data_IF_630649691951
#
_entry.id   IF_630649691951
#
_cell.length_a   1.000
_cell.length_b   1.000
_cell.length_c   1.000
_cell.angle_alpha   90.00
_cell.angle_beta   90.00
_cell.angle_gamma   90.00
#
_symmetry.space_group_name_H-M   'P 1'
#
loop_
_entity.id
_entity.type
_entity.pdbx_description
1 polymer ?
#
# COMPACT_ATOMS: atom_id res chain seq x y z
N UNK A 1 -11.84 8.45 16.61
CA UNK A 1 -10.91 8.48 16.84
C UNK A 1 -10.09 7.02 17.35
N UNK A 2 -10.13 5.88 16.56
CA UNK A 2 -9.48 4.61 17.22
C UNK A 2 -8.05 4.37 17.74
N UNK A 3 -7.87 4.36 18.91
CA UNK A 3 -6.59 3.73 19.42
C UNK A 3 -5.35 4.76 19.00
N UNK A 4 -4.96 5.04 18.30
CA UNK A 4 -3.63 5.51 17.00
C UNK A 4 -3.53 6.79 15.97
N UNK A 5 -4.32 7.11 16.27
CA UNK A 5 -4.88 8.34 15.44
C UNK A 5 -4.85 8.42 14.10
N UNK A 6 -4.84 7.14 13.98
CA UNK A 6 -5.15 7.35 12.68
C UNK A 6 -6.34 6.53 11.95
N UNK A 7 -6.70 7.47 10.51
CA UNK A 7 -7.82 6.84 10.18
C UNK A 7 -8.35 5.35 9.80
N UNK A 8 -9.27 4.78 10.07
CA UNK A 8 -9.61 3.29 9.93
C UNK A 8 -9.31 3.05 8.45
N UNK A 9 -9.85 4.37 7.72
CA UNK A 9 -9.46 4.18 6.06
C UNK A 9 -8.06 3.99 5.83
N UNK A 10 -7.26 4.62 6.91
CA UNK A 10 -5.82 3.97 6.04
C UNK A 10 -5.06 3.25 6.24
N UNK A 11 -6.47 1.75 7.20
CA UNK A 11 -5.95 0.80 7.85
C UNK A 11 -5.97 -0.05 6.08
N UNK A 12 -7.13 -0.01 5.88
CA UNK A 12 -7.56 -0.74 4.69
C UNK A 12 -6.67 -0.62 3.78
N UNK A 13 -6.26 0.52 3.15
CA UNK A 13 -4.67 0.53 2.20
C UNK A 13 -3.70 -0.07 2.65
N UNK A 14 -2.96 0.07 3.64
CA UNK A 14 -2.30 -0.84 4.20
C UNK A 14 -2.07 -2.22 3.73
N UNK A 15 -3.34 -2.43 4.17
CA UNK A 15 -3.56 -4.03 3.79
C UNK A 15 -3.64 -4.80 2.59
N UNK A 16 -4.72 -4.16 2.25
CA UNK A 16 -4.34 -4.34 0.71
C UNK A 16 -3.52 -4.15 -0.27
N UNK A 17 -2.39 -2.95 0.13
CA UNK A 17 -0.99 -2.84 -0.67
C UNK A 17 -0.11 -3.69 -0.68
N UNK A 18 0.29 -3.97 0.98
CA UNK A 18 1.30 -4.97 1.56
C UNK A 18 1.33 -6.63 0.70
N UNK A 19 -0.19 -6.71 0.83
CA UNK A 19 -0.84 -7.93 0.42
C UNK A 19 -0.37 -8.02 -1.24
N UNK A 20 -0.89 -7.70 -1.87
CA UNK A 20 -0.63 -6.98 -3.65
C UNK A 20 0.54 -7.04 -3.71
N UNK A 21 1.24 -6.10 -3.19
CA UNK A 21 3.04 -5.67 -2.83
C UNK A 21 3.76 -7.32 -2.68
N UNK A 22 2.92 -8.11 -1.78
CA UNK A 22 3.57 -9.33 -1.87
C UNK A 22 3.63 -10.40 -2.64
N UNK A 23 2.15 -10.56 -3.24
CA UNK A 23 1.80 -11.60 -4.13
C UNK A 23 2.48 -11.37 -5.18
N UNK A 24 2.51 -10.10 -5.77
CA UNK A 24 3.15 -10.01 -7.22
C UNK A 24 4.68 -9.75 -7.37
N UNK A 25 5.85 -9.64 -6.12
CA UNK A 25 6.71 -9.76 -5.92
C UNK A 25 6.86 -11.16 -5.53
N UNK A 26 6.18 -11.96 -5.06
CA UNK A 26 6.15 -13.62 -5.52
C UNK A 26 6.04 -14.33 -6.66
N UNK A 27 4.78 -13.74 -7.71
CA UNK A 27 4.83 -14.22 -8.61
C UNK A 27 6.04 -13.77 -10.43
N UNK A 28 6.59 -12.43 -10.04
CA UNK A 28 7.12 -12.27 -10.61
C UNK A 28 8.86 -11.76 -10.10
N UNK A 29 9.25 -11.98 -8.95
CA UNK A 29 10.50 -11.91 -8.32
C UNK A 29 11.10 -11.01 -8.58
N UNK A 30 10.54 -9.91 -8.78
CA UNK A 30 11.15 -8.32 -9.89
C UNK A 30 10.20 -7.40 -8.64
N UNK A 31 11.19 -6.59 -7.72
CA UNK A 31 11.12 -5.22 -6.60
C UNK A 31 10.34 -3.88 -7.65
N UNK A 32 10.30 -4.27 -8.85
CA UNK A 32 9.19 -3.05 -9.85
C UNK A 32 7.75 -3.17 -9.46
N UNK A 33 7.44 -4.79 -9.32
CA UNK A 33 6.48 -5.40 -9.60
C UNK A 33 5.68 -5.41 -7.77
N UNK A 34 6.52 -5.45 -7.10
CA UNK A 34 5.92 -4.81 -5.58
C UNK A 34 5.30 -3.59 -5.63
N UNK A 35 5.70 -2.76 -5.91
CA UNK A 35 5.55 -1.25 -6.41
C UNK A 35 4.31 -0.81 -6.97
N UNK A 36 4.08 -1.56 -8.37
CA UNK A 36 2.71 -1.80 -8.72
C UNK A 36 1.90 -2.39 -8.09
N UNK A 37 2.35 -3.68 -7.27
CA UNK A 37 1.16 -4.07 -6.36
C UNK A 37 0.86 -3.04 -5.23
N UNK A 38 1.40 -2.25 -4.80
CA UNK A 38 1.43 -1.71 -3.75
C UNK A 38 0.73 -0.23 -4.57
N UNK A 39 0.92 0.35 -5.46
CA UNK A 39 0.14 0.92 -5.89
C UNK A 39 -1.43 0.64 -6.55
N UNK A 40 -1.41 -0.65 -6.51
CA UNK A 40 -3.10 -0.62 -7.08
C UNK A 40 -3.94 -1.61 -6.01
N UNK A 41 -2.87 -1.73 -4.90
CA UNK A 41 -3.60 -2.52 -4.08
C UNK A 41 -3.64 -1.59 -2.85
N UNK A 42 -3.31 0.03 -2.53
CA UNK A 42 -3.53 1.09 -2.03
C UNK A 42 -4.27 1.76 -2.61
N UNK A 43 -3.56 2.06 -3.69
CA UNK A 43 -4.96 3.35 -4.61
C UNK A 43 -6.27 2.72 -5.09
N UNK A 44 -6.29 1.10 -5.66
CA UNK A 44 -7.44 1.29 -6.08
C UNK A 44 -8.64 0.45 -5.33
N UNK A 45 -8.08 -0.96 -4.70
CA UNK A 45 -8.49 -1.87 -3.16
C UNK A 45 -8.83 -1.08 -2.05
N UNK A 46 -7.66 -0.31 -1.64
CA UNK A 46 -7.46 -0.10 -0.52
C UNK A 46 -8.46 1.48 -0.56
N UNK A 47 -8.94 2.13 -1.38
CA UNK A 47 -9.87 3.17 -1.52
C UNK A 47 -10.91 1.93 -1.57
N UNK A 48 -11.14 1.14 -2.72
CA UNK A 48 -12.59 0.51 -2.54
C UNK A 48 -12.59 0.10 -1.13
N UNK A 49 -11.99 -0.92 -0.36
CA UNK A 49 -12.40 -0.66 0.99
C UNK A 49 -12.34 -0.24 1.76
N UNK A 50 -11.97 1.46 1.88
CA UNK A 50 -12.55 2.29 2.55
C UNK A 50 -13.66 2.99 2.92
N UNK A 51 -14.15 2.92 1.17
CA UNK A 51 -15.67 3.82 1.46
C UNK A 51 -16.71 3.02 1.96
N UNK A 52 -16.78 1.92 2.22
CA UNK A 52 -17.86 1.00 3.43
C UNK A 52 -17.49 1.59 5.05
N UNK A 53 -16.31 1.75 5.02
CA UNK A 53 -15.69 1.94 6.55
C UNK A 53 -16.50 3.21 6.57
N UNK A 54 -16.29 4.40 5.63
CA UNK A 54 -16.01 6.08 5.75
C UNK A 54 -17.79 6.09 6.04
N UNK A 55 -18.68 5.38 4.93
CA UNK A 55 -20.20 5.21 5.26
C UNK A 55 -20.34 4.89 6.52
N UNK A 56 -20.19 4.14 7.15
CA UNK A 56 -19.77 3.59 8.47
C UNK A 56 -19.43 4.59 9.38
N UNK A 57 -18.70 5.17 9.44
CA UNK A 57 -18.11 6.04 10.18
C UNK A 57 -18.82 7.12 10.19
N UNK A 58 -19.10 8.01 8.82
CA UNK A 58 -19.74 9.29 8.73
C UNK A 58 -21.48 9.41 8.67
N UNK A 59 -22.24 8.38 8.31
CA UNK A 59 -23.02 8.09 8.38
C UNK A 59 -23.66 8.61 7.17
N UNK A 60 -23.05 9.42 6.19
CA UNK A 60 -23.99 10.11 4.79
C UNK A 60 -23.29 9.19 3.90
N UNK A 61 -24.58 9.02 3.35
CA UNK A 61 -23.89 7.83 1.63
C UNK A 61 -23.87 8.81 0.42
N UNK A 62 -23.20 9.85 0.39
CA UNK A 62 -22.65 10.73 -0.47
C UNK A 62 -21.71 9.59 -1.19
N UNK A 63 -22.16 9.23 -2.76
CA UNK A 63 -21.19 8.43 -3.46
C UNK A 63 -20.00 9.18 -4.35
N UNK A 64 -20.19 9.98 -4.26
CA UNK A 64 -19.45 11.24 -4.64
C UNK A 64 -18.20 11.64 -3.79
N UNK A 65 -18.31 10.84 -2.37
CA UNK A 65 -16.65 10.98 -1.59
C UNK A 65 -15.57 9.94 -2.24
N UNK A 66 -15.91 9.24 -2.77
CA UNK A 66 -15.15 8.15 -3.65
C UNK A 66 -14.16 9.25 -5.03
N UNK A 67 -14.83 9.93 -5.70
CA UNK A 67 -14.02 10.29 -6.35
C UNK A 67 -13.08 11.54 -5.64
N UNK A 68 -13.13 12.02 -4.42
CA UNK A 68 -12.33 12.82 -3.94
C UNK A 68 -11.53 11.89 -3.16
N UNK A 69 -11.29 10.45 -2.96
CA UNK A 69 -10.62 9.89 -1.77
C UNK A 69 -9.96 9.11 -2.65
N UNK A 70 -10.54 8.25 -3.59
CA UNK A 70 -9.66 7.36 -4.65
C UNK A 70 -8.27 8.15 -5.42
N UNK A 71 -8.15 9.55 -5.56
CA UNK A 71 -7.07 10.22 -6.29
C UNK A 71 -6.47 10.77 -4.97
N UNK A 72 -6.70 10.92 -3.82
CA UNK A 72 -5.86 11.20 -2.72
C UNK A 72 -4.91 9.97 -2.26
N UNK A 73 -5.70 8.65 -2.21
CA UNK A 73 -5.05 7.57 -2.26
C UNK A 73 -4.25 7.15 -3.26
N UNK A 74 -4.82 7.41 -4.35
CA UNK A 74 -3.74 6.86 -5.66
C UNK A 74 -2.30 8.16 -5.48
N UNK A 75 -2.23 9.08 -5.17
CA UNK A 75 -1.43 10.26 -5.40
C UNK A 75 -0.44 10.19 -3.94
N UNK A 76 -0.77 9.46 -3.07
CA UNK A 76 0.04 8.94 -1.46
C UNK A 76 0.14 8.07 -2.19
N UNK A 77 0.01 6.62 -2.50
CA UNK A 77 0.83 5.26 -2.86
C UNK A 77 1.63 5.72 -4.19
N UNK A 78 1.25 6.64 -5.20
CA UNK A 78 2.22 6.63 -5.58
C UNK A 78 3.40 7.37 -5.58
N UNK A 79 3.38 8.41 -4.74
CA UNK A 79 4.73 9.17 -4.08
C UNK A 79 5.50 8.16 -3.19
N UNK A 80 4.36 7.34 -2.16
CA UNK A 80 4.96 6.60 -1.67
C UNK A 80 6.08 5.31 -1.61
N UNK A 81 5.07 4.72 -2.92
CA UNK A 81 6.22 3.79 -3.27
C UNK A 81 7.08 4.17 -4.53
N UNK A 82 6.95 5.36 -5.13
CA UNK A 82 8.59 5.90 -5.21
C UNK A 82 9.67 5.79 -4.81
N UNK A 83 9.43 6.74 -3.58
CA UNK A 83 10.51 6.90 -2.33
C UNK A 83 10.88 5.50 -2.00
N UNK A 84 10.02 4.61 -1.83
CA UNK A 84 10.09 3.24 -1.11
C UNK A 84 10.88 2.28 -2.28
N UNK A 85 10.77 2.68 -3.43
CA UNK A 85 11.49 1.68 -4.91
C UNK A 85 13.33 2.31 -5.11
N UNK A 86 13.22 3.75 -4.80
CA UNK A 86 14.56 4.27 -4.59
C UNK A 86 15.09 3.74 -3.34
N UNK A 87 14.74 3.70 -2.31
CA UNK A 87 15.49 3.49 -0.79
C UNK A 87 15.72 1.45 -1.17
N UNK A 88 15.00 1.20 -1.73
CA UNK A 88 15.09 -0.51 -1.86
C UNK A 88 15.66 -0.46 -3.01
N UNK A 89 16.20 0.00 -3.57
CA UNK A 89 17.09 -0.08 -4.73
C UNK A 89 19.01 0.14 -4.12
N UNK A 90 18.36 1.12 -3.20
CA UNK A 90 20.11 1.40 -2.67
C UNK A 90 19.94 0.34 -1.32
N UNK A 91 19.47 0.20 -0.61
CA UNK A 91 19.37 -1.35 0.25
C UNK A 91 19.79 -2.33 0.20
N UNK A 92 18.77 -3.26 -1.70
CA UNK A 92 19.21 -4.24 -1.98
C UNK A 92 20.76 -4.25 -2.42
N UNK A 93 22.02 -3.16 -2.07
CA UNK A 93 23.17 -3.19 -2.50
C UNK A 93 23.57 -3.39 -1.17
N UNK A 94 23.42 -2.91 -0.31
CA UNK A 94 24.21 -3.08 0.88
C UNK A 94 24.34 -4.08 1.64
N UNK A 95 25.23 -4.78 2.48
CA UNK A 95 25.65 -6.09 2.53
C UNK A 95 24.86 -6.66 3.52
N UNK A 96 24.32 -5.97 4.36
CA UNK A 96 23.75 -6.46 5.87
C UNK A 96 22.35 -7.21 5.07
N UNK A 97 21.47 -5.90 4.41
CA UNK A 97 20.43 -6.65 3.68
C UNK A 97 20.56 -7.91 2.53
N UNK A 98 21.56 -8.12 2.11
CA UNK A 98 21.97 -9.24 1.12
C UNK A 98 22.18 -10.53 1.94
N UNK A 99 22.83 -10.11 3.65
CA UNK A 99 22.73 -11.65 4.36
C UNK A 99 21.25 -11.82 5.16
N UNK A 100 20.26 -10.66 5.32
CA UNK A 100 19.25 -10.99 6.24
C UNK A 100 18.60 -11.84 4.87
N UNK A 101 18.28 -11.70 3.80
CA UNK A 101 17.72 -11.92 2.81
C UNK A 101 18.15 -13.77 2.49
N UNK A 102 19.69 -14.13 2.52
CA UNK A 102 19.79 -15.58 2.85
C UNK A 102 19.43 -15.93 4.05
N UNK A 103 18.84 -15.17 4.66
CA UNK A 103 18.30 -16.46 6.13
C UNK A 103 16.73 -16.83 5.56
N UNK A 104 15.88 -15.97 4.94
CA UNK A 104 14.86 -16.20 3.89
C UNK A 104 14.39 -16.80 3.22
N UNK A 105 16.31 -16.80 2.10
CA UNK A 105 16.41 -18.24 0.88
C UNK A 105 17.16 -19.23 0.92
N UNK A 106 16.41 -20.09 2.25
CA UNK A 106 17.03 -20.97 2.49
C UNK A 106 16.57 -22.27 1.74
#
# INVERSE_FOLDING_TARGET
MLLLGIPPLAFTGAVFGAFLAGLLYLIYRKNWMAVIGEIIGTGVLGSLASYPVMVWYTGSSNQLFWFVFTPKFFGGAISGSIIAYVILLRLSKTRQFKDIQKLFFK
#
